data_IF_516417983088
#
_entry.id   IF_516417983088
#
_cell.length_a   1.000
_cell.length_b   1.000
_cell.length_c   1.000
_cell.angle_alpha   90.00
_cell.angle_beta   90.00
_cell.angle_gamma   90.00
#
_symmetry.space_group_name_H-M   'P 1'
#
loop_
_entity.id
_entity.type
_entity.pdbx_description
1 polymer ?
#
# COMPACT_ATOMS: atom_id res chain seq x y z
N UNK A 1 -6.81 -17.82 -18.24
CA UNK A 1 -7.53 -18.09 -16.86
C UNK A 1 -5.64 -17.11 -15.91
N UNK A 2 -4.52 -17.83 -16.92
CA UNK A 2 -3.64 -17.32 -16.03
C UNK A 2 -3.31 -15.72 -15.92
N UNK A 3 -4.01 -15.48 -16.65
CA UNK A 3 -4.15 -13.91 -16.58
C UNK A 3 -4.46 -12.91 -15.29
N UNK A 4 -5.53 -13.75 -14.88
CA UNK A 4 -6.34 -13.26 -13.31
C UNK A 4 -5.40 -13.78 -12.61
N UNK A 5 -4.57 -14.39 -12.34
CA UNK A 5 -4.04 -14.96 -11.43
C UNK A 5 -2.66 -14.22 -11.18
N UNK A 6 -2.44 -13.56 -12.34
CA UNK A 6 -0.98 -13.10 -12.73
C UNK A 6 -1.26 -11.73 -12.04
N UNK A 7 -2.73 -11.08 -12.63
CA UNK A 7 -3.47 -9.78 -11.89
C UNK A 7 -3.38 -9.70 -10.70
N UNK A 8 -3.76 -10.59 -10.26
CA UNK A 8 -4.37 -10.80 -8.51
C UNK A 8 -3.06 -10.75 -8.03
N UNK A 9 -1.75 -11.39 -8.07
CA UNK A 9 -0.45 -11.69 -7.79
C UNK A 9 -0.07 -10.16 -7.47
N UNK A 10 0.13 -9.21 -8.83
CA UNK A 10 0.97 -8.17 -9.16
C UNK A 10 -0.12 -7.05 -8.21
N UNK A 11 -1.32 -7.02 -7.65
CA UNK A 11 -2.09 -6.23 -7.31
C UNK A 11 -2.05 -6.20 -5.72
N UNK A 12 -1.61 -7.72 -5.46
CA UNK A 12 -1.26 -8.10 -3.85
C UNK A 12 0.36 -7.80 -3.62
N UNK A 13 0.81 -7.82 -4.58
CA UNK A 13 2.82 -7.15 -4.57
C UNK A 13 2.60 -6.01 -4.75
N UNK A 14 1.72 -4.64 -5.30
CA UNK A 14 1.85 -3.51 -4.77
C UNK A 14 1.16 -2.97 -3.59
N UNK A 15 0.10 -3.70 -3.36
CA UNK A 15 -0.52 -3.59 -1.95
C UNK A 15 0.39 -3.29 -0.76
N UNK A 16 1.45 -4.50 -1.16
CA UNK A 16 1.85 -5.05 0.55
C UNK A 16 3.00 -4.06 0.25
N UNK A 17 3.78 -3.82 -1.16
CA UNK A 17 4.95 -2.98 -0.78
C UNK A 17 4.34 -1.51 -0.72
N UNK A 18 3.64 -0.94 -1.22
CA UNK A 18 3.06 0.96 -0.26
C UNK A 18 2.85 0.46 0.78
N UNK A 19 1.96 -0.80 1.75
CA UNK A 19 1.86 -1.07 3.05
C UNK A 19 3.12 -0.95 4.06
N UNK A 20 4.45 -1.85 3.45
CA UNK A 20 5.67 -1.85 4.36
C UNK A 20 6.04 -0.71 4.04
N UNK A 21 6.37 -0.09 2.74
CA UNK A 21 6.84 1.56 2.76
C UNK A 21 6.29 2.41 3.62
N UNK A 22 4.97 2.63 3.71
CA UNK A 22 4.16 3.51 4.59
C UNK A 22 4.45 3.39 5.91
N UNK A 23 4.15 1.93 6.13
CA UNK A 23 4.47 1.27 7.92
C UNK A 23 5.90 1.76 8.38
N UNK A 24 6.71 1.60 8.07
CA UNK A 24 8.12 1.71 7.83
C UNK A 24 8.62 3.24 8.28
N UNK A 25 7.98 4.02 7.64
CA UNK A 25 8.04 5.85 8.24
C UNK A 25 7.70 5.98 9.41
N UNK A 26 8.61 6.74 9.91
CA UNK A 26 7.49 7.38 11.32
C UNK A 26 6.52 8.30 11.63
N UNK A 27 6.08 8.42 12.58
CA UNK A 27 4.86 9.17 12.80
C UNK A 27 4.96 10.69 11.99
N UNK A 28 6.59 11.44 12.27
CA UNK A 28 6.84 12.24 11.53
C UNK A 28 6.99 12.59 10.12
N UNK A 29 7.42 11.67 9.87
CA UNK A 29 7.46 11.68 8.44
C UNK A 29 6.15 11.27 7.66
N UNK A 30 5.52 10.19 8.38
CA UNK A 30 3.50 10.47 8.11
C UNK A 30 2.98 11.63 8.12
N UNK A 31 3.02 12.60 9.28
CA UNK A 31 2.48 13.59 9.22
C UNK A 31 2.91 14.88 8.48
N UNK A 32 4.20 14.74 7.97
CA UNK A 32 4.58 15.30 6.80
C UNK A 32 3.83 15.24 5.49
N UNK A 33 3.20 14.08 5.53
CA UNK A 33 2.96 13.73 3.78
C UNK A 33 1.21 13.76 4.10
N UNK A 34 0.97 14.51 5.50
CA UNK A 34 -0.95 14.52 5.89
C UNK A 34 -0.94 13.13 6.21
N UNK A 35 -0.61 11.95 5.70
CA UNK A 35 -1.33 10.88 6.52
C UNK A 35 -1.24 10.27 7.98
N UNK A 36 -2.31 9.74 7.96
CA UNK A 36 -2.92 8.92 9.33
C UNK A 36 -2.05 7.49 9.64
N UNK A 37 -1.72 6.75 10.64
CA UNK A 37 -0.99 5.61 10.28
C UNK A 37 -2.53 4.48 9.94
N UNK A 38 -3.10 5.10 10.56
CA UNK A 38 -4.69 4.33 10.58
C UNK A 38 -5.02 4.46 8.73
N UNK A 39 -4.63 5.18 8.26
CA UNK A 39 -5.28 5.71 6.76
C UNK A 39 -4.22 4.65 6.04
N UNK A 40 -2.97 3.70 6.45
CA UNK A 40 -1.82 3.53 5.66
C UNK A 40 -2.73 2.01 4.99
N UNK A 41 -3.27 1.37 5.49
CA UNK A 41 -4.09 -0.06 4.95
C UNK A 41 -5.26 0.97 3.32
N UNK A 42 -5.59 2.07 3.59
CA UNK A 42 -6.42 2.83 2.66
C UNK A 42 -5.90 2.96 1.76
N UNK A 43 -4.38 3.93 1.85
CA UNK A 43 -3.86 4.20 0.48
C UNK A 43 -2.69 3.13 0.09
N UNK A 44 -2.54 2.13 1.00
CA UNK A 44 -1.99 0.55 0.44
C UNK A 44 -3.25 -0.02 -1.32
N UNK A 45 -4.22 0.26 -0.80
CA UNK A 45 -5.43 -1.14 -1.10
C UNK A 45 -5.97 0.37 -2.95
N UNK A 46 -5.61 1.46 -2.67
CA UNK A 46 -5.70 2.45 -4.12
C UNK A 46 -4.53 2.55 -4.60
N UNK A 47 -3.40 2.01 -4.58
CA UNK A 47 -1.96 1.36 -5.12
C UNK A 47 -2.44 0.44 -5.74
N UNK A 48 -3.00 -0.76 -5.50
CA UNK A 48 -3.53 -1.80 -5.83
C UNK A 48 -4.79 -2.22 -7.20
N UNK A 49 -5.01 -0.87 -7.66
CA UNK A 49 -6.03 -0.93 -8.69
C UNK A 49 -5.22 -1.52 -10.18
#
# INVERSE_FOLDING_TARGET
>A
MIDTVVRKFNNWKRFRQTYDELSNLSNRELDDLGIARTDIARYARMSAK
#
